data_IF_990482297664
#
_entry.id   IF_990482297664
#
_cell.length_a   1.000
_cell.length_b   1.000
_cell.length_c   1.000
_cell.angle_alpha   90.00
_cell.angle_beta   90.00
_cell.angle_gamma   90.00
#
_symmetry.space_group_name_H-M   'P 1'
#
loop_
_entity.id
_entity.type
_entity.pdbx_description
1 polymer ?
#
# COMPACT_ATOMS: atom_id res chain seq x y z
N UNK A 1 9.37 5.85 -16.97
CA UNK A 1 9.35 4.06 -17.15
C UNK A 1 8.28 4.03 -16.27
N UNK A 2 7.06 3.22 -16.66
CA UNK A 2 6.15 2.54 -15.77
C UNK A 2 6.90 1.42 -14.86
N UNK A 3 7.10 1.17 -13.77
CA UNK A 3 7.49 0.05 -13.14
C UNK A 3 6.74 -0.89 -13.73
N UNK A 4 8.10 -2.33 -13.25
CA UNK A 4 7.48 -3.39 -14.08
C UNK A 4 6.53 -3.69 -12.64
N UNK A 5 5.71 -4.80 -13.50
CA UNK A 5 4.42 -5.17 -12.40
C UNK A 5 5.07 -6.19 -11.16
N UNK A 6 6.11 -7.02 -11.50
CA UNK A 6 7.14 -7.75 -10.47
C UNK A 6 7.61 -6.80 -9.49
N UNK A 7 8.23 -5.61 -9.42
CA UNK A 7 8.21 -4.63 -8.65
C UNK A 7 7.48 -3.92 -8.18
N UNK A 8 6.31 -3.89 -8.43
CA UNK A 8 5.01 -3.33 -7.55
C UNK A 8 4.64 -4.32 -6.70
N UNK A 9 4.83 -5.45 -7.31
CA UNK A 9 4.61 -6.66 -6.18
C UNK A 9 4.96 -6.82 -4.84
N UNK A 10 6.61 -6.93 -5.24
CA UNK A 10 7.39 -6.66 -4.24
C UNK A 10 7.47 -5.22 -3.39
N UNK A 11 7.47 -4.27 -4.10
CA UNK A 11 7.06 -2.90 -3.01
C UNK A 11 5.63 -3.33 -2.02
N UNK A 12 4.85 -3.54 -2.76
CA UNK A 12 3.10 -4.08 -1.72
C UNK A 12 3.72 -4.89 -0.73
N UNK A 13 4.33 -5.86 -0.94
CA UNK A 13 4.97 -6.85 0.22
C UNK A 13 5.46 -6.11 1.17
N UNK A 14 6.59 -5.42 0.92
CA UNK A 14 7.45 -4.46 2.13
C UNK A 14 6.71 -3.71 2.71
N UNK A 15 5.68 -2.85 2.11
CA UNK A 15 4.91 -2.30 2.45
C UNK A 15 4.35 -2.80 3.84
N UNK A 16 3.66 -3.75 4.02
CA UNK A 16 2.79 -4.92 4.61
C UNK A 16 3.51 -5.14 5.40
N UNK A 17 5.18 -5.44 5.43
CA UNK A 17 5.97 -5.42 7.06
C UNK A 17 6.03 -4.31 7.59
N UNK A 18 6.28 -2.94 7.08
CA UNK A 18 6.58 -1.95 7.47
C UNK A 18 5.48 -1.50 8.43
N UNK A 19 4.41 -1.38 7.70
CA UNK A 19 3.05 -1.19 8.15
C UNK A 19 2.67 -2.05 9.73
N UNK A 20 3.19 -3.19 9.89
CA UNK A 20 3.11 -3.95 11.07
C UNK A 20 4.04 -3.27 12.22
N UNK A 21 4.90 -2.07 11.87
CA UNK A 21 5.74 -1.57 12.87
C UNK A 21 5.66 -0.45 13.07
N UNK A 22 4.90 0.72 12.35
CA UNK A 22 4.71 1.92 12.12
C UNK A 22 3.91 2.42 13.59
N UNK A 23 4.48 2.62 14.30
CA UNK A 23 4.63 3.26 15.85
C UNK A 23 4.23 5.00 15.67
N UNK A 24 4.09 5.55 14.34
CA UNK A 24 3.93 7.29 14.41
C UNK A 24 3.01 7.16 13.41
N UNK A 25 2.01 8.39 13.64
CA UNK A 25 1.09 8.81 12.57
C UNK A 25 1.79 9.42 11.13
N UNK A 26 2.85 10.46 11.07
CA UNK A 26 3.58 10.24 10.28
C UNK A 26 4.18 9.24 9.20
N UNK A 27 4.23 7.96 9.59
CA UNK A 27 4.75 6.87 9.22
C UNK A 27 3.69 6.18 8.66
N UNK A 28 2.62 6.44 9.11
CA UNK A 28 1.03 5.84 8.80
C UNK A 28 1.17 6.96 7.83
N UNK A 29 0.57 7.75 7.79
CA UNK A 29 0.68 8.90 6.52
C UNK A 29 1.38 8.80 5.23
N UNK A 30 2.82 8.33 5.92
CA UNK A 30 3.63 8.09 4.58
C UNK A 30 3.47 6.58 3.84
N UNK A 31 3.12 5.72 4.58
CA UNK A 31 2.65 4.28 4.07
C UNK A 31 1.23 4.57 3.11
N UNK A 32 0.57 5.27 3.92
CA UNK A 32 -1.20 5.69 3.10
C UNK A 32 -0.83 6.44 1.74
N UNK A 33 0.07 7.50 1.78
CA UNK A 33 0.26 7.92 0.45
C UNK A 33 0.99 6.97 -0.25
N UNK A 34 2.16 5.90 -0.16
CA UNK A 34 2.44 4.68 -1.11
C UNK A 34 1.33 4.00 -1.27
N UNK A 35 0.63 3.28 -0.64
CA UNK A 35 -0.54 1.96 -0.77
C UNK A 35 -1.38 2.99 -1.92
N UNK A 36 -1.68 4.34 -2.18
CA UNK A 36 -2.73 5.10 -2.87
C UNK A 36 -1.80 5.06 -4.14
N UNK A 37 -0.47 5.64 -4.05
CA UNK A 37 0.42 5.02 -5.43
C UNK A 37 0.27 3.79 -6.13
N UNK A 38 0.32 2.84 -5.47
CA UNK A 38 0.71 1.87 -5.87
C UNK A 38 -1.05 1.36 -6.43
N UNK A 39 -1.67 1.53 -5.77
CA UNK A 39 -3.60 1.72 -6.36
C UNK A 39 -3.68 2.30 -7.82
N UNK A 40 -3.00 3.30 -7.65
CA UNK A 40 -3.11 4.10 -9.04
C UNK A 40 -2.18 3.29 -10.50
N UNK A 41 -1.31 2.75 -9.42
CA UNK A 41 -0.59 1.99 -10.66
C UNK A 41 -1.11 0.24 -11.15
N UNK A 42 -1.54 -0.12 -9.77
CA UNK A 42 -2.14 -1.37 -10.36
C UNK A 42 -3.72 -0.95 -11.05
N UNK A 43 -4.40 0.27 -11.26
CA UNK A 43 -5.34 0.11 -12.15
C UNK A 43 -4.98 0.75 -13.25
N UNK A 44 -4.05 0.86 -13.44
CA UNK A 44 -3.17 1.17 -14.93
C UNK A 44 -2.76 0.37 -15.84
N UNK A 45 -2.51 -1.25 -15.13
CA UNK A 45 -2.28 -2.39 -15.26
C UNK A 45 -3.52 -3.28 -15.13
N UNK A 46 -4.45 -2.91 -15.21
CA UNK A 46 -6.00 -3.70 -14.93
C UNK A 46 -5.67 -4.65 -13.85
N UNK A 47 -4.75 -4.40 -12.84
CA UNK A 47 -4.61 -5.43 -11.82
C UNK A 47 -5.18 -5.28 -10.77
N UNK A 48 -6.62 -5.78 -10.78
CA UNK A 48 -7.60 -5.37 -9.64
C UNK A 48 -7.60 -5.99 -8.52
N UNK A 49 -7.01 -7.18 -8.83
CA UNK A 49 -6.68 -8.46 -7.18
C UNK A 49 -5.70 -7.92 -6.74
N UNK A 50 -4.40 -6.90 -7.16
CA UNK A 50 -3.52 -5.87 -6.27
C UNK A 50 -4.45 -4.44 -5.80
N UNK A 51 -4.88 -4.17 -6.63
CA UNK A 51 -5.53 -2.78 -6.35
C UNK A 51 -6.20 -3.14 -4.57
N UNK A 52 -7.53 -4.07 -4.57
CA UNK A 52 -8.14 -4.48 -3.63
C UNK A 52 -7.35 -4.73 -2.60
N UNK A 53 -6.10 -5.50 -2.63
CA UNK A 53 -5.20 -5.42 -1.64
C UNK A 53 -4.41 -4.46 -1.31
N UNK A 54 -3.90 -3.49 -1.74
CA UNK A 54 -3.30 -1.96 -1.37
C UNK A 54 -4.37 -1.39 -1.02
N UNK A 55 -5.64 -1.61 -1.43
CA UNK A 55 -7.12 -0.91 -0.25
C UNK A 55 -7.38 -1.42 0.92
N UNK A 56 -7.33 -2.80 0.96
CA UNK A 56 -7.62 -3.93 2.26
C UNK A 56 -6.28 -3.30 3.05
N UNK A 57 -5.33 -3.25 2.83
CA UNK A 57 -3.93 -2.94 3.86
C UNK A 57 -3.99 -1.35 4.40
N UNK A 58 -4.79 -0.32 3.73
CA UNK A 58 -4.90 0.73 4.06
C UNK A 58 -6.01 1.23 4.94
N UNK A 59 -7.25 0.07 4.50
CA UNK A 59 -8.38 0.01 5.61
C UNK A 59 -7.74 -0.32 7.20
N UNK A 60 -7.06 -1.77 6.68
CA UNK A 60 -6.50 -2.09 7.96
C UNK A 60 -5.47 -1.38 8.82
N UNK A 61 -4.68 -0.38 7.87
CA UNK A 61 -3.78 0.56 8.86
C UNK A 61 -4.53 1.82 9.21
N UNK A 62 -5.44 2.23 8.98
CA UNK A 62 -5.95 3.06 9.38
C UNK A 62 -7.41 2.86 10.76
N UNK A 63 -7.54 1.41 10.60
CA UNK A 63 -8.38 1.27 11.88
C UNK A 63 -7.27 0.81 13.20
N UNK A 64 -5.91 0.68 12.35
CA UNK A 64 -5.09 0.65 14.25
C UNK A 64 -4.77 2.01 14.63
N UNK A 65 -4.96 2.58 13.54
CA UNK A 65 -4.57 4.41 14.54
C UNK A 65 -5.71 5.38 14.86
N UNK A 66 -6.99 4.97 14.91
CA UNK A 66 -8.64 5.42 15.24
C UNK A 66 -8.39 5.02 16.38
N UNK A 67 -7.54 3.70 16.92
CA UNK A 67 -8.07 3.19 18.23
C UNK A 67 -7.71 3.68 19.36
#
# INVERSE_FOLDING_TARGET
MQAPLSLLKQMLNEHQKVIEKADTFEEYMAVRLRLQELMGKFASFEEWDLYQKAADLMMHTGFQWMK
#
